data_IF_914173885676
#
_entry.id   IF_914173885676
#
_cell.length_a   1.000
_cell.length_b   1.000
_cell.length_c   1.000
_cell.angle_alpha   90.00
_cell.angle_beta   90.00
_cell.angle_gamma   90.00
#
_symmetry.space_group_name_H-M   'P 1'
#
loop_
_entity.id
_entity.type
_entity.pdbx_description
1 polymer ?
#
# COMPACT_ATOMS: atom_id res chain seq x y z
N UNK A 1 2.86 10.70 4.30
CA UNK A 1 1.75 10.36 3.78
C UNK A 1 2.21 9.14 2.26
N UNK A 2 1.26 8.23 2.20
CA UNK A 2 0.99 7.55 1.19
C UNK A 2 0.21 7.81 -0.17
N UNK A 3 0.39 7.03 -0.93
CA UNK A 3 -0.69 6.95 -2.65
C UNK A 3 -1.31 5.94 -2.13
N UNK A 4 -2.79 6.86 -2.05
CA UNK A 4 -3.96 5.92 -1.56
C UNK A 4 -4.43 4.96 -3.06
N UNK A 5 -4.37 3.73 -2.82
CA UNK A 5 -4.84 2.89 -3.87
C UNK A 5 -6.20 3.25 -4.91
N UNK A 6 -7.32 3.83 -3.87
CA UNK A 6 -8.63 4.31 -3.89
C UNK A 6 -8.75 4.98 -5.51
N UNK A 7 -7.55 6.42 -4.71
CA UNK A 7 -7.65 7.58 -5.63
C UNK A 7 -7.25 7.05 -6.84
N UNK A 8 -6.27 6.33 -7.46
CA UNK A 8 -5.41 5.57 -8.75
C UNK A 8 -6.27 4.88 -9.08
N UNK A 9 -7.45 4.06 -8.53
CA UNK A 9 -8.64 3.50 -9.44
C UNK A 9 -9.53 4.49 -9.96
N UNK A 10 -10.19 5.58 -9.26
CA UNK A 10 -10.91 6.89 -9.21
C UNK A 10 -9.93 7.37 -10.44
N UNK A 11 -8.70 7.53 -11.03
CA UNK A 11 -8.33 8.30 -11.96
C UNK A 11 -8.34 7.14 -13.03
N UNK A 12 -8.02 6.02 -13.23
CA UNK A 12 -8.35 4.56 -13.88
C UNK A 12 -9.49 4.96 -14.46
N UNK A 13 -10.70 4.84 -13.91
CA UNK A 13 -12.41 5.18 -14.26
C UNK A 13 -12.93 6.28 -14.81
N UNK A 14 -12.32 7.75 -14.04
CA UNK A 14 -12.47 9.32 -14.98
C UNK A 14 -11.85 9.50 -15.95
N UNK A 15 -10.33 8.65 -16.26
CA UNK A 15 -9.70 9.22 -17.21
C UNK A 15 -9.41 10.49 -17.47
N UNK A 16 -9.66 11.42 -15.94
CA UNK A 16 -9.04 12.55 -15.93
C UNK A 16 -7.74 12.99 -15.00
N UNK A 17 -6.69 12.53 -15.81
CA UNK A 17 -5.22 12.53 -14.75
C UNK A 17 -4.40 13.76 -14.82
N UNK A 18 -5.61 15.01 -15.08
CA UNK A 18 -5.02 16.39 -14.41
C UNK A 18 -4.86 16.70 -13.22
N UNK A 19 -3.48 17.13 -12.56
CA UNK A 19 -3.19 17.36 -11.68
C UNK A 19 -3.81 18.52 -11.17
N UNK A 20 -4.26 19.45 -11.68
CA UNK A 20 -5.06 20.41 -11.18
C UNK A 20 -5.94 20.03 -10.67
N UNK A 21 -6.90 18.76 -10.73
CA UNK A 21 -8.04 18.54 -10.05
C UNK A 21 -7.52 17.80 -8.81
N UNK A 22 -6.61 17.36 -8.21
CA UNK A 22 -5.89 16.26 -7.34
C UNK A 22 -5.36 18.19 -6.65
N UNK A 23 -5.01 19.35 -7.25
CA UNK A 23 -5.08 20.25 -6.02
C UNK A 23 -6.04 20.98 -5.47
N UNK A 24 -6.83 21.05 -6.76
CA UNK A 24 -8.73 21.40 -5.91
C UNK A 24 -8.74 20.36 -5.22
N UNK A 25 -9.11 19.26 -4.96
CA UNK A 25 -9.39 18.67 -4.47
C UNK A 25 -9.06 18.78 -2.75
N UNK A 26 -7.63 19.23 -2.96
CA UNK A 26 -6.78 19.47 -1.90
C UNK A 26 -7.34 20.46 -1.27
N UNK A 27 -7.56 20.72 -1.65
CA UNK A 27 -7.82 22.59 -1.28
C UNK A 27 -9.31 22.68 -0.36
N UNK A 28 -10.28 22.14 -1.29
CA UNK A 28 -11.26 21.39 -0.38
C UNK A 28 -11.37 20.42 0.92
N UNK A 29 -10.43 19.99 0.86
CA UNK A 29 -10.09 19.51 2.08
C UNK A 29 -9.40 20.25 3.29
N UNK A 30 -8.53 21.15 2.88
CA UNK A 30 -8.54 21.79 3.47
C UNK A 30 -9.10 22.55 4.33
N UNK A 31 -10.19 22.87 3.39
CA UNK A 31 -11.40 23.78 3.77
C UNK A 31 -12.44 23.48 4.96
N UNK A 32 -12.66 22.27 4.67
CA UNK A 32 -13.37 21.02 5.21
C UNK A 32 -12.71 20.78 6.56
N UNK A 33 -11.40 20.57 7.01
CA UNK A 33 -10.85 20.41 7.80
C UNK A 33 -10.85 21.45 8.68
N UNK A 34 -10.81 22.50 8.66
CA UNK A 34 -11.54 23.60 9.51
C UNK A 34 -12.77 24.05 9.58
N UNK A 35 -13.80 23.00 8.97
CA UNK A 35 -14.90 23.45 9.42
C UNK A 35 -15.51 22.25 10.55
N UNK A 36 -15.85 22.69 11.53
CA UNK A 36 -16.39 22.02 12.90
C UNK A 36 -18.03 21.43 12.73
N UNK A 37 -18.58 21.87 11.68
CA UNK A 37 -19.91 21.29 11.74
C UNK A 37 -19.87 19.96 10.91
N UNK A 38 -18.20 20.20 9.92
CA UNK A 38 -18.26 19.23 9.19
C UNK A 38 -17.14 17.77 10.24
N UNK A 39 -16.74 18.25 10.90
CA UNK A 39 -15.98 17.47 11.74
C UNK A 39 -16.78 16.47 12.84
N UNK A 40 -18.32 17.46 13.25
CA UNK A 40 -19.12 17.26 13.99
C UNK A 40 -20.68 15.41 13.23
N UNK A 41 -20.08 15.93 12.39
CA UNK A 41 -21.29 14.71 11.37
C UNK A 41 -20.09 13.47 11.39
N UNK A 42 -18.89 14.20 10.82
CA UNK A 42 -18.07 12.21 10.84
C UNK A 42 -18.07 11.31 12.21
N UNK A 43 -17.87 12.55 13.50
CA UNK A 43 -18.07 11.65 14.56
C UNK A 43 -18.99 11.67 15.10
N UNK A 44 -21.06 12.15 14.54
CA UNK A 44 -21.93 11.65 14.41
C UNK A 44 -22.61 10.16 13.99
N UNK A 45 -21.59 10.14 13.37
CA UNK A 45 -21.48 8.44 12.23
C UNK A 45 -21.84 6.70 13.16
N UNK A 46 -22.33 6.63 12.95
CA UNK A 46 -22.34 5.17 13.60
C UNK A 46 -20.88 4.15 13.43
N UNK A 47 -20.80 3.85 14.80
CA UNK A 47 -19.50 3.01 14.74
C UNK A 47 -19.68 2.08 13.80
N UNK A 48 -20.68 0.86 13.28
CA UNK A 48 -20.79 -0.05 12.28
C UNK A 48 -20.33 0.78 10.73
N UNK A 49 -20.57 1.82 10.50
CA UNK A 49 -20.52 2.54 9.50
C UNK A 49 -19.28 2.74 9.45
N UNK A 50 -18.31 3.20 10.18
CA UNK A 50 -16.51 3.49 10.21
C UNK A 50 -16.13 2.26 9.81
N UNK A 51 -16.55 1.43 10.85
CA UNK A 51 -16.25 -0.36 10.42
C UNK A 51 -16.20 -0.83 9.21
N UNK A 52 -17.26 -0.71 8.86
CA UNK A 52 -17.45 -1.40 7.26
C UNK A 52 -16.67 -0.39 6.28
N UNK A 53 -16.06 0.79 6.44
CA UNK A 53 -15.20 1.82 5.69
C UNK A 53 -13.89 1.40 6.05
N UNK A 54 -13.38 1.25 6.84
CA UNK A 54 -12.38 0.39 7.06
C UNK A 54 -12.00 -0.64 6.87
N UNK A 55 -12.91 -1.56 7.13
CA UNK A 55 -12.92 -3.23 6.24
C UNK A 55 -12.77 -2.91 4.71
N UNK A 56 -13.50 -2.25 3.87
CA UNK A 56 -13.19 -2.04 2.91
C UNK A 56 -11.87 -1.46 2.28
N UNK A 57 -10.88 -0.36 3.21
CA UNK A 57 -9.75 0.42 2.76
C UNK A 57 -8.99 -0.75 3.03
N UNK A 58 -8.67 -1.62 4.25
CA UNK A 58 -7.71 -2.46 4.73
C UNK A 58 -7.74 -3.65 3.32
N UNK A 59 -8.94 -3.81 3.24
CA UNK A 59 -9.13 -4.72 1.67
C UNK A 59 -8.74 -4.18 0.86
N UNK A 60 -8.71 -3.12 -0.06
CA UNK A 60 -8.16 -2.52 -1.04
C UNK A 60 -6.59 -2.52 -0.67
N UNK A 61 -5.91 -2.13 0.50
CA UNK A 61 -4.49 -2.29 0.53
C UNK A 61 -3.92 -3.53 0.31
N UNK A 62 -4.93 -4.31 0.83
CA UNK A 62 -4.40 -6.11 0.79
C UNK A 62 -4.45 -6.11 -0.87
N UNK A 63 -5.50 -6.16 -1.80
CA UNK A 63 -5.90 -6.32 -2.89
C UNK A 63 -4.68 -5.87 -4.14
N UNK A 64 -4.34 -4.29 -3.47
CA UNK A 64 -3.46 -3.88 -4.36
C UNK A 64 -2.44 -4.38 -4.33
N UNK A 65 -1.56 -4.96 -2.81
CA UNK A 65 -0.46 -5.82 -3.11
C UNK A 65 -0.66 -7.27 -3.71
N UNK A 66 -1.48 -7.95 -3.40
CA UNK A 66 -1.70 -8.53 -4.83
C UNK A 66 -1.63 -8.34 -5.87
N UNK A 67 -2.19 -7.75 -6.49
CA UNK A 67 -2.40 -7.02 -7.22
C UNK A 67 -0.88 -7.04 -8.19
N UNK A 68 0.16 -5.91 -7.49
CA UNK A 68 1.23 -5.70 -7.72
C UNK A 68 1.91 -7.09 -8.06
N UNK A 69 2.11 -8.42 -7.35
CA UNK A 69 2.73 -9.27 -7.25
C UNK A 69 2.34 -10.23 -8.81
N UNK A 70 1.23 -9.96 -8.91
CA UNK A 70 0.49 -10.34 -10.34
C UNK A 70 1.45 -9.49 -11.38
N UNK A 71 0.98 -8.44 -11.35
CA UNK A 71 1.56 -7.42 -12.07
C UNK A 71 2.77 -7.50 -12.64
N UNK A 72 3.69 -7.41 -11.54
CA UNK A 72 5.36 -8.01 -11.66
C UNK A 72 5.55 -9.60 -11.99
N UNK A 73 4.69 -10.30 -12.82
CA UNK A 73 4.65 -11.54 -12.77
C UNK A 73 5.46 -12.62 -12.07
N UNK A 74 5.16 -11.98 -10.89
CA UNK A 74 6.10 -13.01 -9.91
C UNK A 74 5.58 -14.70 -10.04
N UNK A 75 6.28 -15.69 -10.46
CA UNK A 75 6.54 -17.36 -10.34
C UNK A 75 6.37 -17.66 -9.03
N UNK A 76 5.11 -18.31 -8.75
CA UNK A 76 4.83 -19.24 -7.78
C UNK A 76 5.02 -20.57 -7.82
N UNK A 77 5.53 -20.82 -9.07
CA UNK A 77 5.85 -22.71 -9.28
C UNK A 77 7.20 -22.40 -8.94
N UNK A 78 8.16 -21.56 -8.72
CA UNK A 78 9.33 -21.88 -8.38
C UNK A 78 9.06 -21.91 -6.87
N UNK A 79 9.17 -22.61 -5.85
CA UNK A 79 9.64 -22.99 -4.42
C UNK A 79 10.07 -22.15 -3.53
N UNK A 80 11.04 -21.51 -4.63
CA UNK A 80 12.06 -19.77 -3.84
C UNK A 80 11.07 -18.59 -3.57
N UNK A 81 9.98 -18.11 -4.06
CA UNK A 81 9.20 -17.57 -4.40
C UNK A 81 8.36 -17.73 -3.41
N UNK A 82 7.28 -18.94 -3.47
CA UNK A 82 6.51 -19.50 -2.80
C UNK A 82 7.28 -19.44 -0.66
N UNK A 83 8.54 -19.79 -0.90
CA UNK A 83 9.01 -19.73 0.77
C UNK A 83 9.26 -18.19 1.23
N UNK A 84 9.51 -17.43 0.29
CA UNK A 84 9.74 -16.19 0.82
C UNK A 84 8.38 -15.41 0.83
N UNK A 85 7.39 -15.45 0.09
CA UNK A 85 5.85 -14.94 0.31
C UNK A 85 5.37 -15.94 1.94
N UNK A 86 5.20 -17.09 2.10
CA UNK A 86 4.70 -17.66 2.75
C UNK A 86 5.56 -17.30 4.32
N UNK A 87 7.09 -16.61 4.80
CA UNK A 87 7.56 -16.38 5.79
C UNK A 87 7.54 -15.02 5.94
N UNK A 88 7.04 -13.85 4.90
CA UNK A 88 6.68 -12.98 4.81
C UNK A 88 5.44 -12.70 5.59
N UNK A 89 4.20 -13.49 5.08
CA UNK A 89 2.98 -13.28 5.24
C UNK A 89 2.77 -14.21 6.77
N UNK A 90 3.81 -15.39 6.85
CA UNK A 90 2.95 -15.84 8.51
C UNK A 90 4.06 -15.02 9.84
N UNK A 91 5.79 -14.78 9.46
CA UNK A 91 5.86 -13.18 10.27
C UNK A 91 5.13 -12.26 10.36
N UNK A 92 4.53 -11.81 9.40
CA UNK A 92 3.92 -10.21 9.72
C UNK A 92 2.57 -10.37 10.62
N UNK A 93 2.15 -11.58 10.33
CA UNK A 93 0.30 -12.44 10.59
C UNK A 93 1.12 -12.44 12.67
N UNK A 94 1.82 -13.67 12.26
CA UNK A 94 2.47 -13.91 13.46
C UNK A 94 2.98 -13.60 14.77
N UNK A 95 3.77 -12.47 14.11
CA UNK A 95 4.61 -11.51 15.20
C UNK A 95 3.56 -10.32 15.63
N UNK A 96 2.43 -10.18 15.08
CA UNK A 96 1.42 -9.03 15.56
C UNK A 96 0.17 -10.35 16.37
N UNK A 97 -0.09 -10.91 16.21
CA UNK A 97 -1.16 -11.81 17.28
C UNK A 97 -0.20 -12.39 18.53
N UNK A 98 0.94 -12.75 17.90
CA UNK A 98 1.41 -13.17 19.32
C UNK A 98 2.80 -12.22 20.31
N UNK A 99 2.93 -11.22 20.11
CA UNK A 99 3.72 -10.13 21.04
C UNK A 99 3.50 -8.99 20.95
N UNK A 100 2.63 -8.75 19.47
CA UNK A 100 2.13 -7.34 19.30
C UNK A 100 3.26 -6.43 17.91
N UNK A 101 4.45 -6.67 18.82
CA UNK A 101 5.42 -5.71 18.33
C UNK A 101 6.92 -6.12 19.14
N UNK A 102 7.97 -6.19 18.55
CA UNK A 102 9.06 -6.80 18.95
C UNK A 102 10.01 -4.95 19.62
N UNK A 103 10.27 -5.14 20.46
CA UNK A 103 10.90 -4.15 21.43
C UNK A 103 11.89 -4.29 21.59
N UNK A 104 12.89 -3.58 20.70
CA UNK A 104 14.41 -3.98 20.89
C UNK A 104 15.05 -2.26 21.53
N UNK A 105 15.33 -2.19 23.13
CA UNK A 105 15.89 -0.97 24.06
C UNK A 105 14.10 0.25 23.72
N UNK A 106 14.58 1.28 22.79
CA UNK A 106 13.79 2.23 22.75
C UNK A 106 13.45 1.85 21.29
N UNK A 107 13.38 1.11 20.34
CA UNK A 107 12.74 0.80 18.82
C UNK A 107 11.37 -0.73 19.21
N UNK A 108 10.52 -0.18 18.80
CA UNK A 108 9.51 -0.93 18.69
C UNK A 108 9.20 -1.43 17.09
N UNK A 109 9.54 -2.32 16.79
CA UNK A 109 9.44 -3.28 15.16
C UNK A 109 7.88 -4.16 15.36
N UNK A 110 6.88 -3.35 14.85
CA UNK A 110 6.00 -4.00 14.08
C UNK A 110 5.99 -5.27 13.14
N UNK A 111 5.46 -6.03 13.75
CA UNK A 111 4.99 -7.52 12.68
C UNK A 111 5.66 -7.25 10.90
N UNK A 112 4.66 -6.71 10.98
CA UNK A 112 5.12 -5.84 9.36
C UNK A 112 6.10 -5.45 8.88
N UNK A 113 7.00 -4.64 10.13
CA UNK A 113 8.62 -4.19 9.84
C UNK A 113 9.35 -5.78 10.00
N UNK A 114 9.46 -6.28 10.82
CA UNK A 114 10.17 -7.26 10.87
C UNK A 114 9.80 -8.38 9.82
N UNK A 115 8.55 -8.56 9.39
CA UNK A 115 8.37 -9.53 7.94
C UNK A 115 8.99 -8.94 6.80
N UNK A 116 8.79 -7.80 6.96
CA UNK A 116 9.84 -7.13 5.65
C UNK A 116 11.23 -7.31 5.84
N UNK A 117 11.89 -6.90 6.62
CA UNK A 117 13.22 -7.19 6.90
C UNK A 117 13.92 -8.86 6.38
N UNK A 118 12.55 -9.53 7.07
CA UNK A 118 13.35 -10.81 6.58
C UNK A 118 12.94 -11.02 5.60
N UNK A 119 11.87 -10.88 5.06
CA UNK A 119 11.68 -11.08 3.54
C UNK A 119 12.82 -10.46 2.58
N UNK A 120 13.43 -9.31 2.52
CA UNK A 120 14.47 -8.77 2.01
C UNK A 120 15.84 -9.88 2.34
N UNK A 121 15.94 -9.93 3.13
CA UNK A 121 17.01 -10.95 3.71
C UNK A 121 17.27 -12.09 3.22
N UNK A 122 15.94 -13.12 3.30
CA UNK A 122 15.79 -14.13 2.28
C UNK A 122 15.53 -13.97 1.39
N UNK A 123 14.98 -13.26 0.18
CA UNK A 123 15.81 -13.57 -1.00
C UNK A 123 16.68 -12.98 -1.07
N UNK A 124 17.64 -12.28 -0.54
CA UNK A 124 19.05 -11.62 -0.62
C UNK A 124 19.23 -13.05 -0.64
N UNK A 125 19.40 -13.97 0.69
CA UNK A 125 20.07 -14.90 1.16
C UNK A 125 19.65 -16.19 -0.55
N UNK A 126 18.58 -16.41 -0.33
CA UNK A 126 18.44 -17.65 -1.70
C UNK A 126 19.13 -17.32 -2.70
N UNK A 127 19.59 -18.26 -3.43
CA UNK A 127 20.45 -18.44 -5.07
C UNK A 127 19.31 -18.91 -5.90
N UNK A 128 19.25 -18.60 -7.04
CA UNK A 128 17.91 -18.21 -8.34
C UNK A 128 17.21 -17.74 -8.20
N UNK A 129 17.64 -16.26 -8.47
CA UNK A 129 17.26 -14.99 -8.85
C UNK A 129 16.25 -14.80 -10.39
N UNK A 130 14.75 -15.25 -10.30
CA UNK A 130 14.30 -15.15 -11.52
C UNK A 130 13.90 -13.69 -12.25
N UNK A 131 14.19 -12.49 -11.17
CA UNK A 131 14.28 -11.03 -11.77
C UNK A 131 14.98 -11.08 -12.99
N UNK A 132 14.19 -10.46 -14.09
CA UNK A 132 14.36 -9.63 -14.91
C UNK A 132 13.69 -8.08 -14.61
N UNK A 133 14.20 -7.42 -14.36
CA UNK A 133 14.02 -6.08 -14.59
C UNK A 133 13.90 -6.23 -15.75
N UNK A 134 12.14 -5.65 -15.97
CA UNK A 134 11.60 -5.28 -17.20
C UNK A 134 11.54 -3.65 -17.51
N UNK A 135 12.71 -3.28 -17.59
CA UNK A 135 12.70 -1.77 -17.54
C UNK A 135 11.62 -1.23 -18.52
N UNK A 136 10.77 -0.82 -18.13
CA UNK A 136 9.75 -0.19 -18.52
C UNK A 136 10.45 1.12 -19.59
N UNK A 137 10.30 1.21 -20.64
CA UNK A 137 10.70 2.28 -21.62
C UNK A 137 10.47 3.26 -21.49
N UNK A 138 11.25 4.43 -20.64
CA UNK A 138 10.68 5.84 -20.25
C UNK A 138 10.24 6.49 -21.63
N UNK A 139 9.26 6.52 -22.10
CA UNK A 139 8.30 7.09 -23.17
C UNK A 139 6.99 7.70 -23.25
N UNK A 140 6.58 7.19 -22.14
CA UNK A 140 5.11 7.89 -22.77
C UNK A 140 4.36 8.92 -21.50
N UNK A 141 5.00 9.15 -20.52
CA UNK A 141 4.82 10.36 -19.79
C UNK A 141 5.49 11.76 -18.88
N UNK A 142 6.51 11.81 -20.04
CA UNK A 142 7.63 13.34 -19.78
C UNK A 142 6.59 14.17 -20.30
N UNK A 143 5.28 15.07 -19.44
CA UNK A 143 5.49 16.19 -19.98
C UNK A 143 6.26 17.05 -20.05
N UNK A 144 6.51 17.34 -21.47
CA UNK A 144 7.28 18.64 -22.17
C UNK A 144 6.78 19.70 -21.84
N UNK A 145 7.87 20.39 -21.00
CA UNK A 145 7.70 21.66 -20.56
C UNK A 145 8.38 22.44 -21.98
N UNK A 146 7.74 22.53 -22.78
CA UNK A 146 8.55 23.35 -24.04
C UNK A 146 7.35 24.91 -23.97
N UNK A 147 7.44 25.06 -23.13
CA UNK A 147 7.28 26.93 -23.15
C UNK A 147 7.91 27.70 -22.61
#
# INVERSE_FOLDING_TARGET
NTTYGENTGVLALSRVYDPRVIRIAAVFAIIFSFCPKFAALITAMPTATIGGVSLILYGMISAVGVRNVVENKVDFSNSRNVIVAALILVLAIGINYSVGSIQIGIVSLSGLAVASIVGIAVNAILPGKDYVFQQDDKGATSVDFSV
#
